data_IF_559851585267
#
_entry.id   IF_559851585267
#
_cell.length_a   1.000
_cell.length_b   1.000
_cell.length_c   1.000
_cell.angle_alpha   90.00
_cell.angle_beta   90.00
_cell.angle_gamma   90.00
#
_symmetry.space_group_name_H-M   'P 1'
#
loop_
_entity.id
_entity.type
_entity.pdbx_description
1 polymer ?
#
# COMPACT_ATOMS: atom_id res chain seq x y z
N UNK A 1 3.90 15.06 -24.87
CA UNK A 1 3.49 15.38 -23.95
C UNK A 1 4.22 15.36 -22.83
N UNK A 2 3.75 16.51 -21.80
CA UNK A 2 5.02 16.48 -20.69
C UNK A 2 4.63 15.06 -19.76
N UNK A 3 5.16 14.89 -18.63
CA UNK A 3 4.60 13.72 -17.95
C UNK A 3 3.62 13.37 -17.39
N UNK A 4 2.93 14.83 -17.01
CA UNK A 4 1.98 15.23 -16.53
C UNK A 4 0.07 14.54 -17.11
N UNK A 5 0.72 15.35 -18.26
CA UNK A 5 0.01 14.53 -19.81
C UNK A 5 -0.02 13.24 -20.27
N UNK A 6 0.99 12.69 -19.64
CA UNK A 6 1.11 10.89 -20.13
C UNK A 6 0.29 10.44 -18.94
N UNK A 7 0.30 10.83 -17.94
CA UNK A 7 -0.80 10.48 -16.52
C UNK A 7 -1.75 10.12 -16.68
N UNK A 8 -2.18 11.95 -17.01
CA UNK A 8 -3.63 12.33 -16.91
C UNK A 8 -4.37 11.25 -18.21
N UNK A 9 -3.65 11.34 -19.53
CA UNK A 9 -3.62 10.31 -20.97
C UNK A 9 -3.95 8.69 -20.54
N UNK A 10 -3.08 8.78 -19.71
CA UNK A 10 -2.79 7.34 -19.28
C UNK A 10 -4.51 6.82 -18.47
N UNK A 11 -4.16 7.45 -17.30
CA UNK A 11 -5.77 7.48 -16.56
C UNK A 11 -7.04 7.55 -17.50
N UNK A 12 -7.15 8.22 -18.50
CA UNK A 12 -8.49 8.73 -19.50
C UNK A 12 -8.33 7.53 -20.56
N UNK A 13 -7.42 6.71 -20.67
CA UNK A 13 -7.15 5.27 -21.65
C UNK A 13 -6.71 5.46 -22.56
N UNK A 14 -6.52 7.20 -23.03
CA UNK A 14 -5.72 8.03 -24.40
C UNK A 14 -4.38 6.99 -24.82
N UNK A 15 -4.22 7.00 -25.69
CA UNK A 15 -3.03 6.43 -26.27
C UNK A 15 -2.09 7.42 -25.92
N UNK A 16 -0.89 6.43 -25.85
CA UNK A 16 0.52 7.29 -24.51
C UNK A 16 1.89 7.19 -25.83
N UNK A 17 2.55 8.09 -25.87
CA UNK A 17 3.50 7.46 -26.91
C UNK A 17 4.63 6.87 -26.22
N UNK A 18 4.87 6.21 -24.99
CA UNK A 18 5.31 5.92 -23.96
C UNK A 18 4.75 5.44 -22.77
N UNK A 19 4.99 4.51 -21.77
CA UNK A 19 4.01 3.82 -20.49
C UNK A 19 4.24 5.17 -19.56
N UNK A 20 3.59 5.78 -19.19
CA UNK A 20 3.99 6.88 -17.83
C UNK A 20 4.58 5.76 -16.80
N UNK A 21 5.60 6.49 -15.98
CA UNK A 21 6.25 6.31 -14.53
C UNK A 21 5.87 6.73 -13.42
N UNK A 22 5.11 5.89 -12.16
CA UNK A 22 4.86 6.96 -11.05
C UNK A 22 5.28 5.49 -10.13
N UNK A 23 6.62 6.20 -9.12
CA UNK A 23 7.54 5.74 -8.50
C UNK A 23 6.99 5.28 -7.18
N UNK A 24 5.99 5.63 -6.79
CA UNK A 24 5.29 5.99 -5.42
C UNK A 24 6.23 5.96 -4.34
N UNK A 25 7.06 7.07 -4.14
CA UNK A 25 8.79 6.91 -3.28
C UNK A 25 8.15 7.68 -1.74
N UNK A 26 7.22 7.60 -0.85
CA UNK A 26 6.70 8.02 0.44
C UNK A 26 7.60 8.58 1.19
N UNK A 27 8.03 7.69 2.26
CA UNK A 27 8.97 8.23 2.96
C UNK A 27 10.61 7.80 2.43
N UNK A 28 10.88 7.40 1.46
CA UNK A 28 11.93 7.11 0.91
C UNK A 28 13.00 8.41 0.29
N UNK A 29 11.71 9.24 -0.07
CA UNK A 29 12.91 10.59 -0.22
C UNK A 29 13.51 10.86 0.53
N UNK A 30 13.06 10.71 1.80
CA UNK A 30 13.98 11.19 3.51
C UNK A 30 15.51 10.38 2.97
N UNK A 31 15.56 9.45 2.68
CA UNK A 31 16.68 8.85 2.49
C UNK A 31 17.67 9.42 1.99
N UNK A 32 16.73 10.23 0.82
CA UNK A 32 17.54 10.64 -0.04
C UNK A 32 18.91 12.03 0.02
N UNK A 33 18.46 12.75 1.33
CA UNK A 33 18.83 13.96 2.01
C UNK A 33 19.71 12.97 3.63
N UNK A 34 19.12 11.77 3.86
CA UNK A 34 19.54 11.16 5.07
C UNK A 34 18.50 12.13 6.15
N UNK A 35 17.62 12.14 6.19
CA UNK A 35 16.08 12.62 6.89
C UNK A 35 15.46 11.49 7.13
N UNK A 36 14.96 10.81 8.31
CA UNK A 36 14.53 10.14 9.16
C UNK A 36 12.97 10.57 8.74
N UNK A 37 11.72 9.16 8.48
CA UNK A 37 10.22 9.44 8.35
C UNK A 37 9.89 10.47 9.02
N UNK A 38 10.01 10.24 10.35
CA UNK A 38 9.46 10.98 11.35
C UNK A 38 9.67 12.64 11.09
N UNK A 39 11.11 12.99 11.33
CA UNK A 39 11.44 14.32 10.32
C UNK A 39 10.73 14.55 9.59
N UNK A 40 10.64 14.05 8.30
CA UNK A 40 10.52 14.27 7.07
C UNK A 40 8.72 14.53 6.97
N UNK A 41 7.95 13.54 7.58
CA UNK A 41 6.36 14.19 7.56
C UNK A 41 6.02 14.84 8.66
N UNK A 42 6.72 15.85 9.35
CA UNK A 42 6.56 16.53 10.05
C UNK A 42 7.01 18.09 9.63
N UNK A 43 7.56 18.33 8.64
CA UNK A 43 8.29 19.16 7.71
C UNK A 43 8.02 19.53 6.87
N UNK A 44 7.10 20.78 6.49
CA UNK A 44 6.62 21.18 4.88
C UNK A 44 8.25 21.09 3.75
N UNK A 45 9.05 21.24 4.71
CA UNK A 45 10.27 22.23 3.87
C UNK A 45 11.15 20.82 3.82
N UNK A 46 11.36 20.02 4.10
CA UNK A 46 11.78 18.77 4.32
C UNK A 46 11.05 17.62 3.03
N UNK A 47 9.90 17.85 3.02
CA UNK A 47 8.73 17.12 2.04
C UNK A 47 8.96 17.95 0.95
N UNK A 48 8.99 19.25 0.67
CA UNK A 48 9.06 20.06 -0.54
C UNK A 48 10.86 19.48 -1.24
N UNK A 49 11.89 19.51 -0.30
CA UNK A 49 13.02 20.04 -0.75
C UNK A 49 13.55 18.25 -0.96
N UNK A 50 12.81 17.13 0.13
CA UNK A 50 13.49 15.84 -0.52
C UNK A 50 12.55 15.97 -2.17
N UNK A 51 11.27 15.96 -2.32
CA UNK A 51 10.20 16.16 -2.81
C UNK A 51 11.00 16.59 -4.67
N UNK A 52 10.98 17.39 -4.73
CA UNK A 52 12.00 18.33 -5.80
C UNK A 52 13.20 17.36 -5.90
N UNK A 53 14.33 16.87 -5.17
CA UNK A 53 15.05 15.96 -5.31
C UNK A 53 14.73 14.77 -5.82
N UNK A 54 14.05 13.92 -5.44
CA UNK A 54 12.75 12.65 -5.94
C UNK A 54 12.66 12.52 -7.20
N UNK A 55 12.20 14.25 -7.68
CA UNK A 55 11.63 14.15 -9.15
C UNK A 55 12.73 14.38 -9.85
N UNK A 56 14.22 15.00 -9.90
CA UNK A 56 14.93 15.45 -10.19
C UNK A 56 15.79 14.65 -10.92
N UNK A 57 15.71 13.21 -9.41
CA UNK A 57 16.84 11.68 -9.90
C UNK A 57 15.73 11.05 -9.96
N UNK A 58 14.51 10.50 -10.23
CA UNK A 58 13.89 9.35 -10.72
C UNK A 58 12.92 9.79 -12.38
N UNK A 59 13.08 11.15 -12.70
CA UNK A 59 12.33 11.96 -13.42
C UNK A 59 11.00 11.11 -13.57
N UNK A 60 9.70 11.35 -12.53
CA UNK A 60 8.88 10.61 -12.30
C UNK A 60 7.44 11.26 -13.45
N UNK A 61 6.62 10.66 -14.38
CA UNK A 61 5.72 11.53 -15.03
C UNK A 61 4.14 11.75 -13.82
N UNK A 62 4.26 10.72 -12.83
CA UNK A 62 3.31 10.88 -11.17
C UNK A 62 4.03 11.09 -10.22
N UNK A 63 4.15 12.16 -9.34
CA UNK A 63 4.04 11.65 -8.05
C UNK A 63 3.14 12.07 -7.02
N UNK A 64 3.56 11.11 -5.88
CA UNK A 64 2.79 11.30 -4.49
C UNK A 64 3.49 12.70 -3.45
N UNK A 65 2.72 13.21 -3.33
CA UNK A 65 3.43 14.15 -2.22
C UNK A 65 3.76 13.60 -0.66
N UNK A 66 2.79 13.01 -0.03
CA UNK A 66 2.92 12.48 0.93
C UNK A 66 2.11 10.78 0.75
N UNK A 67 2.69 9.75 1.30
CA UNK A 67 2.45 8.38 1.74
C UNK A 67 2.02 7.99 2.86
N UNK A 68 1.13 8.58 3.25
CA UNK A 68 0.85 8.44 4.91
C UNK A 68 -0.80 8.23 5.24
N UNK A 69 -0.90 6.99 5.67
CA UNK A 69 -2.74 6.64 6.08
C UNK A 69 -3.04 6.94 7.04
N UNK A 70 -2.31 7.49 7.95
CA UNK A 70 -2.64 7.49 9.18
C UNK A 70 -2.98 9.32 9.73
N UNK A 71 -3.13 9.79 8.73
CA UNK A 71 -2.79 11.71 9.04
C UNK A 71 -4.50 11.74 9.36
N UNK A 72 -5.83 11.17 8.72
CA UNK A 72 -7.01 11.39 8.92
C UNK A 72 -7.33 10.60 10.22
N UNK A 73 -6.68 9.05 10.33
CA UNK A 73 -6.93 8.37 11.70
C UNK A 73 -6.18 9.41 13.08
N UNK A 74 -5.26 10.02 12.89
CA UNK A 74 -4.09 11.03 13.59
C UNK A 74 -5.31 11.99 14.11
N UNK A 75 -5.77 12.44 13.11
CA UNK A 75 -6.99 14.07 13.21
C UNK A 75 -8.34 13.38 14.08
N UNK A 76 -8.38 11.86 13.62
CA UNK A 76 -9.80 11.82 14.41
C UNK A 76 -9.52 11.04 16.18
N UNK A 77 -7.94 11.48 16.56
CA UNK A 77 -7.62 11.06 17.80
C UNK A 77 -6.97 9.55 17.91
N UNK A 78 -6.93 8.93 16.73
CA UNK A 78 -5.92 8.13 17.23
C UNK A 78 -4.46 8.33 17.58
N UNK A 79 -3.94 7.69 18.19
CA UNK A 79 -2.83 7.75 18.61
C UNK A 79 -1.52 6.79 17.77
N UNK A 80 -0.37 7.24 17.24
CA UNK A 80 0.55 6.97 16.52
C UNK A 80 1.84 6.56 17.29
N UNK A 81 2.23 5.66 16.74
CA UNK A 81 3.39 4.75 17.23
C UNK A 81 4.56 5.37 15.39
N UNK A 82 5.60 5.77 15.97
CA UNK A 82 6.70 6.33 14.55
C UNK A 82 7.45 5.43 14.74
N UNK A 83 7.81 5.05 13.36
CA UNK A 83 9.08 4.92 13.37
C UNK A 83 9.84 5.36 12.36
N UNK A 84 11.22 5.45 12.21
CA UNK A 84 12.43 5.78 11.01
C UNK A 84 12.32 5.95 9.96
N UNK A 85 12.31 4.60 9.19
CA UNK A 85 12.14 4.28 7.98
C UNK A 85 11.28 3.98 7.51
N UNK A 86 9.88 4.69 7.86
CA UNK A 86 8.31 4.16 7.62
C UNK A 86 7.55 4.84 8.14
N UNK A 87 6.43 5.43 7.55
CA UNK A 87 5.15 6.10 7.87
C UNK A 87 4.65 5.34 9.61
N UNK A 88 4.00 6.66 10.20
CA UNK A 88 3.75 5.52 11.29
C UNK A 88 2.72 4.54 11.81
N UNK A 89 2.43 4.00 12.75
CA UNK A 89 1.19 2.88 13.13
C UNK A 89 0.45 3.20 13.66
N UNK A 90 -0.84 3.03 14.15
CA UNK A 90 -1.92 3.63 14.79
C UNK A 90 -1.85 2.70 16.21
N UNK A 91 -1.66 3.04 17.19
CA UNK A 91 -1.74 2.69 18.43
C UNK A 91 -3.29 2.56 19.27
N UNK A 92 -4.22 3.19 19.00
CA UNK A 92 -5.11 3.29 19.98
C UNK A 92 -6.79 3.73 18.56
N UNK A 93 -7.34 3.21 19.01
CA UNK A 93 -8.64 3.02 18.16
C UNK A 93 -9.96 3.56 19.30
N UNK A 94 -9.97 4.62 18.97
CA UNK A 94 -11.38 5.82 19.81
C UNK A 94 -12.57 4.81 20.18
N UNK A 95 -12.71 3.87 18.97
CA UNK A 95 -14.44 3.68 19.23
C UNK A 95 -13.66 1.98 19.61
N UNK A 96 -12.77 1.78 20.59
CA UNK A 96 -12.29 0.24 20.65
C UNK A 96 -13.27 -0.81 21.81
N UNK A 97 -14.03 0.34 22.48
CA UNK A 97 -14.96 0.20 23.46
C UNK A 97 -16.49 0.33 22.92
N UNK A 98 -16.93 0.24 21.89
CA UNK A 98 -17.82 0.76 21.49
C UNK A 98 -18.04 2.12 20.80
N UNK A 99 -19.60 2.10 19.96
CA UNK A 99 -19.69 3.35 18.81
C UNK A 99 -20.20 4.29 19.69
N UNK A 100 -20.52 4.76 21.02
CA UNK A 100 -21.02 5.72 21.42
C UNK A 100 -20.53 7.35 21.30
N UNK A 101 -19.03 6.98 21.22
CA UNK A 101 -17.88 8.18 20.47
C UNK A 101 -18.48 8.82 19.19
N UNK A 102 -18.83 8.01 18.65
CA UNK A 102 -18.51 8.12 17.21
C UNK A 102 -19.38 9.80 16.92
N UNK A 103 -20.56 9.86 17.17
CA UNK A 103 -21.33 11.30 17.30
C UNK A 103 -20.05 12.58 17.65
N UNK A 104 -19.38 12.30 18.29
CA UNK A 104 -18.45 13.46 19.05
C UNK A 104 -17.03 13.42 18.09
N UNK A 105 -16.56 12.30 16.98
CA UNK A 105 -15.91 12.73 15.87
C UNK A 105 -16.55 13.98 14.94
N UNK A 106 -15.50 14.64 14.58
CA UNK A 106 -15.83 15.75 13.52
C UNK A 106 -14.92 15.68 12.23
N UNK A 107 -15.79 15.86 11.18
CA UNK A 107 -14.82 15.98 9.93
C UNK A 107 -13.37 16.79 10.07
N UNK A 108 -12.33 16.93 9.49
CA UNK A 108 -11.42 17.48 9.59
C UNK A 108 -11.65 18.66 9.16
N UNK A 109 -10.93 19.33 9.43
CA UNK A 109 -10.34 20.78 9.32
C UNK A 109 -8.92 21.37 8.78
N UNK A 110 -8.67 22.15 7.22
CA UNK A 110 -7.15 22.22 6.80
C UNK A 110 -6.82 23.19 7.75
N UNK A 111 -7.05 23.28 9.37
CA UNK A 111 -5.93 23.59 10.27
C UNK A 111 -5.71 22.81 11.37
N UNK A 112 -5.99 21.01 11.11
CA UNK A 112 -6.27 20.44 11.80
C UNK A 112 -5.21 19.13 11.61
N UNK A 113 -4.06 18.68 12.93
CA UNK A 113 -3.28 17.60 12.74
C UNK A 113 -2.34 18.31 11.82
N UNK A 114 -2.16 17.28 10.90
CA UNK A 114 -0.62 17.52 10.20
C UNK A 114 -1.27 18.17 9.01
N UNK A 115 -2.23 18.50 8.52
CA UNK A 115 -2.72 19.20 7.08
C UNK A 115 -2.28 20.44 6.92
N UNK A 116 -1.60 21.02 7.85
CA UNK A 116 -0.94 22.46 7.38
C UNK A 116 -0.38 22.30 6.51
N UNK A 117 0.50 21.34 7.21
CA UNK A 117 2.20 21.04 6.95
C UNK A 117 1.96 20.09 4.95
N UNK A 118 1.42 19.33 5.18
CA UNK A 118 1.04 18.73 3.59
C UNK A 118 0.12 19.51 2.86
N UNK A 119 -0.65 20.60 3.20
CA UNK A 119 -0.97 21.44 2.40
C UNK A 119 -0.17 22.47 1.81
N UNK A 120 0.77 22.99 2.82
CA UNK A 120 1.93 23.49 2.10
C UNK A 120 2.83 23.00 1.22
N UNK A 121 3.46 21.44 1.56
CA UNK A 121 4.39 21.32 1.01
C UNK A 121 3.42 20.31 -0.66
N UNK A 122 2.36 20.67 -0.24
CA UNK A 122 1.46 20.15 -1.86
C UNK A 122 1.48 21.04 -2.77
N UNK A 123 1.75 22.28 -1.93
CA UNK A 123 1.56 24.25 -3.07
C UNK A 123 3.07 24.19 -3.36
N UNK A 124 4.10 24.07 -2.80
CA UNK A 124 5.04 24.36 -2.62
C UNK A 124 5.69 23.16 -4.29
N UNK A 125 5.29 21.77 -4.20
CA UNK A 125 5.28 21.20 -5.14
C UNK A 125 4.87 21.12 -6.63
N UNK A 126 3.87 21.81 -6.68
CA UNK A 126 2.28 22.27 -7.57
C UNK A 126 3.10 23.12 -8.29
N UNK A 127 3.57 24.16 -7.56
CA UNK A 127 4.56 25.44 -8.35
C UNK A 127 6.01 24.93 -9.29
N UNK A 128 6.83 24.10 -8.25
CA UNK A 128 8.53 23.74 -8.20
C UNK A 128 7.97 22.53 -9.72
N UNK A 129 7.04 21.74 -10.01
CA UNK A 129 7.38 20.58 -10.82
C UNK A 129 6.17 20.39 -10.86
N UNK A 130 5.32 20.53 -10.87
CA UNK A 130 3.79 20.76 -11.22
C UNK A 130 3.08 20.53 -12.40
N UNK A 131 3.69 21.39 -13.33
CA UNK A 131 3.79 21.96 -14.74
C UNK A 131 3.88 20.60 -15.64
N UNK A 132 5.01 19.78 -15.10
CA UNK A 132 5.64 18.92 -15.82
C UNK A 132 5.49 17.21 -15.38
N UNK A 133 5.07 17.07 -14.41
CA UNK A 133 4.92 15.53 -13.58
C UNK A 133 3.15 15.77 -12.52
N UNK A 134 2.61 14.84 -13.04
CA UNK A 134 0.97 14.75 -11.89
C UNK A 134 1.19 14.70 -10.90
N UNK A 135 0.89 15.70 -10.11
CA UNK A 135 0.96 15.16 -8.32
C UNK A 135 -0.13 14.55 -7.87
N UNK A 136 -0.04 13.56 -6.93
CA UNK A 136 -1.30 12.71 -6.59
C UNK A 136 -1.03 12.63 -4.31
N UNK A 137 -2.64 13.30 -5.04
CA UNK A 137 -2.70 13.24 -3.50
C UNK A 137 -3.30 11.96 -2.77
N UNK A 138 -2.54 11.41 -1.44
CA UNK A 138 -3.37 10.12 -1.30
C UNK A 138 -3.91 10.67 0.11
N UNK A 139 -5.50 10.03 -0.08
CA UNK A 139 -6.26 9.74 1.25
C UNK A 139 -6.63 8.59 1.96
N UNK A 140 -6.82 8.15 3.06
CA UNK A 140 -7.12 6.82 3.26
C UNK A 140 -8.57 6.74 2.84
N UNK A 141 -8.79 5.68 2.21
CA UNK A 141 -10.37 5.17 1.81
C UNK A 141 -10.91 4.44 3.21
N UNK A 142 -12.09 4.70 3.20
CA UNK A 142 -13.70 4.88 4.24
C UNK A 142 -13.07 3.32 5.03
N UNK A 143 -13.11 2.07 4.90
CA UNK A 143 -12.84 1.03 5.27
C UNK A 143 -11.90 0.85 6.23
N UNK A 144 -10.24 1.14 5.43
CA UNK A 144 -9.04 1.32 6.09
C UNK A 144 -9.47 1.88 7.46
N UNK A 145 -10.25 3.18 7.34
CA UNK A 145 -9.60 4.67 8.18
C UNK A 145 -11.34 3.74 9.12
N UNK A 146 -12.19 3.13 9.11
CA UNK A 146 -12.98 2.60 9.95
C UNK A 146 -12.27 1.69 10.86
N UNK A 147 -11.58 0.70 10.33
CA UNK A 147 -10.85 -0.24 10.89
C UNK A 147 -9.31 0.45 12.08
N UNK A 148 -8.92 1.54 11.66
CA UNK A 148 -7.93 2.65 12.24
C UNK A 148 -8.84 3.01 13.11
N UNK A 149 -10.65 3.16 13.19
CA UNK A 149 -11.29 3.91 14.36
C UNK A 149 -11.98 2.53 15.48
N UNK A 150 -12.31 1.98 14.38
CA UNK A 150 -12.82 0.95 15.57
C UNK A 150 -11.79 -0.55 16.11
N UNK A 151 -10.94 -0.57 15.69
CA UNK A 151 -9.76 -1.76 15.30
C UNK A 151 -10.52 -3.02 14.96
N UNK A 152 -9.92 -4.73 15.09
CA UNK A 152 -10.01 -5.58 14.34
C UNK A 152 -11.60 -6.20 14.70
N UNK A 153 -12.45 -6.06 15.62
CA UNK A 153 -13.57 -5.97 16.30
C UNK A 153 -14.62 -5.18 15.12
N UNK A 154 -14.43 -4.49 14.29
CA UNK A 154 -15.24 -4.06 13.11
C UNK A 154 -15.27 -5.47 11.95
N UNK A 155 -14.51 -6.06 12.33
CA UNK A 155 -15.19 -7.82 11.29
C UNK A 155 -16.07 -8.11 11.66
N UNK A 156 -15.75 -8.46 12.95
CA UNK A 156 -17.02 -8.96 13.59
C UNK A 156 -18.19 -8.39 13.64
N UNK A 157 -17.94 -7.04 13.91
CA UNK A 157 -19.43 -5.82 14.07
C UNK A 157 -19.96 -5.75 12.66
N UNK A 158 -19.63 -6.41 11.47
CA UNK A 158 -20.14 -6.42 9.91
C UNK A 158 -20.64 -6.94 10.56
N UNK A 159 -20.92 -8.36 11.19
CA UNK A 159 -22.15 -9.69 11.21
C UNK A 159 -22.91 -9.19 12.14
N UNK A 160 -22.75 -8.46 13.46
CA UNK A 160 -23.36 -8.50 14.69
C UNK A 160 -24.14 -7.26 14.84
N UNK A 161 -23.39 -6.37 14.25
CA UNK A 161 -23.95 -4.94 13.93
C UNK A 161 -23.75 -4.04 12.67
N UNK A 162 -24.44 -4.57 11.49
CA UNK A 162 -24.35 -4.39 10.12
C UNK A 162 -24.39 -2.80 9.48
N UNK A 163 -26.11 -2.55 10.40
CA UNK A 163 -26.11 -1.23 10.51
C UNK A 163 -25.29 0.03 10.77
N UNK A 164 -24.77 -0.48 12.19
CA UNK A 164 -23.52 0.75 12.68
C UNK A 164 -22.19 0.90 12.13
N UNK A 165 -21.94 -0.01 11.57
CA UNK A 165 -21.05 -0.40 10.79
C UNK A 165 -20.94 0.29 9.24
N UNK A 166 -22.15 0.24 8.62
CA UNK A 166 -22.70 1.28 7.47
C UNK A 166 -22.18 2.65 7.88
N UNK A 167 -23.20 3.49 8.57
CA UNK A 167 -23.12 4.54 9.59
C UNK A 167 -21.24 5.23 9.27
N UNK A 168 -20.76 3.99 10.42
CA UNK A 168 -19.31 4.59 10.74
C UNK A 168 -18.34 4.37 9.36
N UNK A 169 -18.84 3.72 7.92
CA UNK A 169 -18.04 3.57 6.87
C UNK A 169 -18.68 5.20 6.12
N UNK A 170 -19.84 5.54 6.59
CA UNK A 170 -20.48 6.70 5.69
C UNK A 170 -19.82 7.99 6.09
N UNK A 171 -19.97 7.83 8.04
CA UNK A 171 -18.42 8.99 8.14
C UNK A 171 -17.09 8.94 7.49
N UNK A 172 -16.64 7.99 7.79
CA UNK A 172 -15.42 7.95 6.93
C UNK A 172 -15.19 8.34 5.39
N UNK A 173 -16.03 8.29 4.55
CA UNK A 173 -16.30 8.52 3.89
C UNK A 173 -16.25 9.83 3.45
N UNK A 174 -17.44 10.79 4.38
CA UNK A 174 -16.98 12.30 4.05
C UNK A 174 -16.22 12.73 4.85
N UNK A 175 -15.67 12.09 5.55
CA UNK A 175 -13.68 11.79 6.22
C UNK A 175 -12.84 12.37 4.57
N UNK A 176 -12.57 10.96 3.92
CA UNK A 176 -12.20 11.29 2.51
C UNK A 176 -12.42 12.00 2.09
N UNK A 177 -13.89 12.34 1.56
CA UNK A 177 -13.87 13.41 0.82
C UNK A 177 -13.76 14.76 1.09
N UNK A 178 -13.93 15.20 2.33
CA UNK A 178 -13.09 16.38 2.89
C UNK A 178 -11.66 16.65 2.52
N UNK A 179 -10.91 15.65 2.52
CA UNK A 179 -9.50 15.83 3.27
C UNK A 179 -9.07 15.68 1.29
N UNK A 180 -9.81 15.02 0.46
CA UNK A 180 -9.65 14.43 -1.37
C UNK A 180 -9.70 16.89 -1.31
N UNK A 181 -11.00 17.25 -1.02
CA UNK A 181 -11.25 18.59 -1.46
C UNK A 181 -10.20 19.32 -1.15
N UNK A 182 -9.86 19.26 0.19
CA UNK A 182 -8.33 20.31 0.14
C UNK A 182 -7.06 19.63 -0.43
N UNK A 183 -6.96 18.52 -1.00
CA UNK A 183 -5.60 18.36 -1.73
C UNK A 183 -5.92 18.65 -3.26
N UNK A 184 -7.30 18.59 -3.89
CA UNK A 184 -7.60 19.03 -5.24
C UNK A 184 -7.70 20.67 -5.13
N UNK A 185 -7.79 21.38 -3.89
CA UNK A 185 -7.84 22.76 -3.93
C UNK A 185 -6.49 23.45 -3.55
N UNK A 186 -5.92 22.49 -2.94
CA UNK A 186 -3.81 22.00 -3.32
C UNK A 186 -3.24 22.33 -4.21
N UNK A 187 -3.77 21.94 -5.49
CA UNK A 187 -3.39 21.50 -7.09
C UNK A 187 -2.82 20.06 -6.97
N UNK A 188 -3.51 19.06 -6.39
CA UNK A 188 -2.93 17.60 -6.64
C UNK A 188 -3.77 17.51 -7.55
N UNK A 189 -3.25 16.32 -8.75
CA UNK A 189 -4.00 16.51 -10.23
C UNK A 189 -4.92 15.44 -10.32
N UNK A 190 -4.36 14.13 -9.41
CA UNK A 190 -4.99 12.61 -9.44
C UNK A 190 -4.89 12.56 -7.28
N UNK A 191 -6.19 12.42 -7.47
CA UNK A 191 -6.46 11.46 -5.88
C UNK A 191 -6.58 10.11 -5.70
N UNK A 192 -5.62 9.50 -5.16
CA UNK A 192 -5.54 8.29 -4.84
C UNK A 192 -6.20 7.72 -3.65
N UNK A 193 -7.21 7.06 -3.78
CA UNK A 193 -7.69 6.48 -2.47
C UNK A 193 -7.21 4.82 -1.84
N UNK A 194 -6.91 4.98 -1.14
CA UNK A 194 -6.13 3.54 -0.68
C UNK A 194 -6.34 3.49 0.22
N UNK A 195 -7.01 1.72 0.33
CA UNK A 195 -7.72 1.39 0.97
C UNK A 195 -7.45 -0.08 1.22
N UNK A 196 -6.13 -0.15 1.96
CA UNK A 196 -5.79 -1.69 1.70
C UNK A 196 -6.04 -2.97 2.29
N UNK A 197 -7.03 -2.44 3.58
CA UNK A 197 -7.99 -3.68 4.75
C UNK A 197 -8.88 -4.54 3.40
N UNK A 198 -9.57 -3.49 2.41
CA UNK A 198 -10.43 -3.78 1.57
C UNK A 198 -9.79 -5.27 1.18
N UNK A 199 -8.48 -5.52 0.79
CA UNK A 199 -7.97 -6.91 0.42
C UNK A 199 -8.02 -8.23 1.35
N UNK A 200 -8.60 -7.84 2.52
CA UNK A 200 -9.04 -8.57 3.59
C UNK A 200 -10.48 -9.00 3.55
N UNK A 201 -11.39 -8.56 2.79
CA UNK A 201 -13.13 -8.99 2.77
C UNK A 201 -13.14 -9.45 1.21
N UNK A 202 -14.31 -10.09 1.48
CA UNK A 202 -14.66 -10.49 0.09
C UNK A 202 -15.70 -9.82 -0.54
N UNK A 203 -15.61 -10.17 -1.95
CA UNK A 203 -16.49 -9.31 -2.74
C UNK A 203 -18.16 -8.94 -1.95
N UNK A 204 -18.62 -9.95 -1.79
CA UNK A 204 -20.07 -9.83 -0.88
C UNK A 204 -19.86 -8.61 0.05
N UNK A 205 -19.30 -8.87 0.93
CA UNK A 205 -18.52 -7.59 2.12
C UNK A 205 -18.30 -6.53 1.13
N UNK A 206 -17.61 -6.72 0.65
CA UNK A 206 -17.09 -5.17 -0.09
C UNK A 206 -18.27 -4.16 -1.07
N UNK A 207 -19.24 -5.32 -1.21
CA UNK A 207 -20.44 -4.81 -1.67
C UNK A 207 -21.23 -4.15 -0.95
N UNK A 208 -21.99 -5.01 0.43
CA UNK A 208 -22.40 -4.28 1.16
C UNK A 208 -22.08 -3.10 1.61
N UNK A 209 -20.98 -3.25 2.41
CA UNK A 209 -20.38 -2.27 3.10
C UNK A 209 -19.29 -1.02 2.46
N UNK A 210 -19.03 -1.23 1.18
CA UNK A 210 -17.87 -0.07 1.00
C UNK A 210 -18.30 0.52 -0.71
N UNK A 211 -18.95 -0.56 -1.58
CA UNK A 211 -19.04 0.09 -3.02
C UNK A 211 -20.00 1.81 -3.09
N UNK A 212 -20.81 1.77 -1.75
CA UNK A 212 -21.68 2.51 -2.24
C UNK A 212 -20.88 4.29 -1.79
N UNK A 213 -20.47 4.11 0.00
CA UNK A 213 -19.14 4.59 -0.10
C UNK A 213 -18.03 4.78 -1.48
N UNK A 214 -17.42 4.08 -1.48
CA UNK A 214 -16.39 3.94 -2.79
C UNK A 214 -16.21 5.18 -4.17
N UNK A 215 -17.65 4.56 -4.73
CA UNK A 215 -18.62 5.37 -5.53
C UNK A 215 -19.04 6.43 -5.64
N UNK A 216 -19.22 6.92 -4.69
CA UNK A 216 -19.61 8.32 -4.14
C UNK A 216 -18.03 9.54 -4.14
N UNK A 217 -17.32 8.50 -3.61
CA UNK A 217 -15.59 9.50 -3.48
C UNK A 217 -14.92 9.30 -4.81
N UNK A 218 -15.43 8.73 -5.51
CA UNK A 218 -15.03 9.17 -6.96
C UNK A 218 -15.93 9.77 -7.71
N UNK A 219 -17.58 10.05 -7.97
CA UNK A 219 -17.89 11.21 -8.85
C UNK A 219 -18.08 12.15 -7.78
N UNK A 220 -17.30 12.34 -6.49
CA UNK A 220 -17.40 13.72 -5.70
C UNK A 220 -15.80 13.67 -6.46
N UNK A 221 -14.86 13.33 -6.65
CA UNK A 221 -13.32 13.67 -7.12
C UNK A 221 -13.65 13.72 -8.63
N UNK A 222 -14.18 13.37 -9.38
CA UNK A 222 -15.00 13.58 -10.74
C UNK A 222 -15.75 14.60 -10.80
N UNK A 223 -16.36 15.60 -9.84
CA UNK A 223 -16.93 16.45 -9.67
C UNK A 223 -16.07 17.74 -9.60
N UNK A 224 -15.15 17.85 -8.85
CA UNK A 224 -14.40 18.76 -8.37
C UNK A 224 -13.13 18.48 -9.60
N UNK A 225 -13.17 17.86 -10.88
CA UNK A 225 -12.39 17.64 -11.96
C UNK A 225 -10.99 17.66 -11.97
N UNK A 226 -10.92 16.40 -10.98
CA UNK A 226 -9.52 15.55 -10.49
C UNK A 226 -9.65 14.41 -10.81
N UNK A 227 -8.75 13.59 -11.00
CA UNK A 227 -8.95 12.25 -11.47
C UNK A 227 -8.17 11.44 -10.36
N UNK A 228 -9.28 9.88 -10.44
CA UNK A 228 -9.03 9.02 -8.92
C UNK A 228 -8.10 8.00 -9.62
N UNK A 229 -7.32 7.06 -8.60
CA UNK A 229 -6.70 5.96 -8.86
C UNK A 229 -7.59 5.51 -7.25
N UNK A 230 -8.14 3.94 -7.13
CA UNK A 230 -8.16 3.42 -6.47
C UNK A 230 -7.34 2.15 -6.36
N UNK A 231 -6.49 2.41 -4.91
CA UNK A 231 -5.27 1.66 -4.87
C UNK A 231 -5.64 0.52 -3.54
N UNK A 232 -5.10 -0.15 -3.78
CA UNK A 232 -5.50 -1.37 -2.51
C UNK A 232 -4.08 -1.91 -2.55
N UNK A 233 -3.68 -2.27 -1.67
CA UNK A 233 -2.14 -3.10 -1.61
C UNK A 233 -2.79 -4.20 -0.87
N UNK A 234 -1.83 -5.44 -0.93
CA UNK A 234 -2.47 -6.88 -0.37
C UNK A 234 -3.04 -7.45 -1.97
N UNK A 235 -3.67 -9.07 -1.71
CA UNK A 235 -4.22 -9.49 -2.49
C UNK A 235 -5.61 -9.01 -3.00
N UNK A 236 -5.72 -8.17 -3.53
CA UNK A 236 -7.38 -7.69 -3.96
C UNK A 236 -8.07 -8.31 -5.05
N UNK A 237 -7.36 -9.36 -5.61
CA UNK A 237 -7.69 -10.33 -6.26
C UNK A 237 -9.39 -10.65 -6.35
N UNK A 238 -9.62 -10.96 -5.33
CA UNK A 238 -10.96 -11.37 -4.95
C UNK A 238 -12.19 -10.14 -5.34
N UNK A 239 -11.51 -8.82 -4.81
CA UNK A 239 -12.38 -7.65 -4.73
C UNK A 239 -12.34 -6.99 -5.94
N UNK A 240 -11.22 -7.07 -7.22
CA UNK A 240 -10.93 -6.36 -8.43
C UNK A 240 -12.39 -5.93 -9.21
N UNK A 241 -13.18 -6.69 -9.53
CA UNK A 241 -14.31 -6.07 -10.33
C UNK A 241 -15.23 -5.57 -9.86
N UNK A 242 -15.62 -5.18 -7.94
CA UNK A 242 -16.44 -5.02 -7.28
C UNK A 242 -15.31 -3.73 -7.45
N UNK A 243 -14.65 -3.37 -7.17
CA UNK A 243 -13.48 -2.05 -6.96
C UNK A 243 -13.68 -1.18 -8.57
N UNK A 244 -13.37 -2.15 -9.18
CA UNK A 244 -13.37 -1.37 -10.46
C UNK A 244 -15.18 -0.92 -10.95
N UNK A 245 -16.02 -1.61 -10.72
CA UNK A 245 -17.78 -1.08 -10.57
C UNK A 245 -17.76 0.19 -9.74
N UNK A 246 -17.02 0.51 -9.29
CA UNK A 246 -16.76 1.64 -8.41
C UNK A 246 -16.53 3.04 -9.19
N UNK A 247 -16.21 3.06 -10.04
CA UNK A 247 -15.62 3.94 -11.19
C UNK A 247 -14.75 4.72 -11.11
N UNK A 248 -13.47 4.47 -10.09
CA UNK A 248 -12.31 5.03 -10.44
C UNK A 248 -11.91 5.46 -11.53
N UNK A 249 -11.12 6.39 -12.43
CA UNK A 249 -10.14 6.63 -13.57
C UNK A 249 -9.43 5.54 -13.22
N UNK A 250 -8.45 4.79 -12.85
CA UNK A 250 -7.55 3.77 -12.56
C UNK A 250 -7.96 3.34 -11.45
N UNK A 251 -7.00 1.99 -11.15
CA UNK A 251 -6.83 0.75 -9.90
C UNK A 251 -5.42 0.53 -10.05
N UNK A 252 -4.98 1.09 -9.06
CA UNK A 252 -3.29 0.85 -8.44
C UNK A 252 -3.11 -0.63 -7.48
N UNK A 253 -2.54 -1.79 -7.91
CA UNK A 253 -2.67 -3.09 -7.73
C UNK A 253 -1.14 -3.21 -6.99
N UNK A 254 -1.39 -4.20 -6.24
CA UNK A 254 -0.35 -4.77 -5.47
C UNK A 254 0.70 -5.75 -6.11
N UNK A 255 1.62 -6.12 -5.84
CA UNK A 255 2.53 -7.11 -6.24
C UNK A 255 2.21 -8.70 -5.99
N UNK A 256 0.89 -9.02 -5.42
CA UNK A 256 0.34 -10.11 -5.07
C UNK A 256 -0.95 -10.39 -5.89
N UNK A 257 -1.31 -9.18 -6.91
CA UNK A 257 -2.52 -9.72 -7.55
C UNK A 257 -2.03 -9.89 -9.64
N UNK A 258 -2.24 -10.44 -10.16
CA UNK A 258 -1.84 -11.17 -11.24
C UNK A 258 -2.13 -9.39 -12.41
N UNK A 259 -1.58 -8.98 -12.83
CA UNK A 259 -1.67 -8.14 -13.71
C UNK A 259 -2.02 -8.20 -15.33
N UNK A 260 -1.89 -9.27 -15.85
CA UNK A 260 -2.92 -9.63 -16.83
C UNK A 260 -4.39 -9.85 -16.14
N UNK A 261 -4.78 -10.57 -15.06
CA UNK A 261 -6.27 -10.18 -14.77
C UNK A 261 -6.72 -9.46 -14.53
N UNK A 262 -5.65 -8.04 -13.91
CA UNK A 262 -6.12 -6.66 -13.69
C UNK A 262 -6.32 -5.67 -14.87
N UNK A 263 -5.71 -6.18 -16.09
CA UNK A 263 -5.91 -5.82 -17.53
C UNK A 263 -7.31 -5.85 -17.65
N UNK A 264 -7.01 -7.27 -17.77
CA UNK A 264 -9.11 -7.74 -18.19
C UNK A 264 -9.88 -7.01 -17.45
N UNK A 265 -9.97 -6.70 -16.31
CA UNK A 265 -10.95 -6.42 -15.43
C UNK A 265 -10.98 -4.44 -15.95
N UNK A 266 -9.63 -3.94 -16.18
CA UNK A 266 -9.42 -2.67 -16.45
C UNK A 266 -10.36 -2.38 -17.79
N UNK A 267 -9.96 -3.24 -19.13
CA UNK A 267 -10.68 -3.49 -20.32
C UNK A 267 -11.89 -3.53 -19.88
N UNK A 268 -12.03 -4.35 -19.47
CA UNK A 268 -14.11 -4.60 -19.30
C UNK A 268 -14.62 -3.40 -18.61
N UNK A 269 -14.14 -2.84 -17.83
CA UNK A 269 -14.51 -1.59 -17.26
C UNK A 269 -14.51 -0.09 -17.41
N UNK A 270 -14.01 0.12 -18.98
CA UNK A 270 -12.83 1.10 -19.49
C UNK A 270 -12.20 2.00 -18.44
N UNK A 271 -11.42 1.50 -17.62
CA UNK A 271 -10.45 2.19 -16.99
C UNK A 271 -9.15 2.33 -16.95
N UNK A 272 -8.73 3.09 -16.36
CA UNK A 272 -6.57 2.72 -16.46
C UNK A 272 -6.18 1.49 -15.04
N UNK A 273 -5.17 1.20 -15.24
CA UNK A 273 -4.91 0.16 -14.15
C UNK A 273 -2.55 0.63 -13.97
N UNK A 274 -2.58 0.31 -12.98
CA UNK A 274 -1.14 0.34 -12.82
C UNK A 274 -0.55 -0.73 -11.45
N UNK A 275 0.77 -1.08 -11.77
CA UNK A 275 1.49 -1.60 -10.61
C UNK A 275 2.03 -2.46 -11.77
N UNK A 276 2.94 -3.45 -11.45
CA UNK A 276 2.96 -3.96 -9.79
C UNK A 276 4.50 -4.39 -9.67
N UNK A 277 5.43 -3.61 -9.84
CA UNK A 277 6.42 -3.99 -9.64
C UNK A 277 6.80 -4.20 -8.16
N UNK A 278 8.11 -5.64 -8.09
CA UNK A 278 7.88 -6.33 -6.54
C UNK A 278 8.85 -5.57 -5.71
N UNK A 279 8.36 -5.03 -4.89
CA UNK A 279 9.02 -3.74 -3.75
C UNK A 279 10.40 -4.62 -3.50
N UNK A 280 10.36 -6.29 -2.54
CA UNK A 280 11.24 -6.51 -1.64
C UNK A 280 12.24 -7.19 -2.90
N UNK A 281 12.20 -8.18 -3.73
CA UNK A 281 12.76 -8.78 -4.32
C UNK A 281 13.37 -7.97 -6.11
N UNK A 282 12.66 -7.19 -5.63
CA UNK A 282 13.31 -6.10 -7.21
C UNK A 282 13.54 -5.33 -6.85
N UNK A 283 12.74 -4.22 -6.21
CA UNK A 283 13.42 -3.05 -5.98
C UNK A 283 14.51 -3.03 -4.60
N UNK A 284 13.77 -3.40 -2.95
CA UNK A 284 14.98 -3.42 -2.25
C UNK A 284 15.95 -4.15 -2.81
N UNK A 285 16.33 -5.22 -2.69
CA UNK A 285 17.51 -5.96 -2.77
C UNK A 285 17.76 -7.04 -4.47
N UNK A 286 16.84 -6.15 -5.30
CA UNK A 286 17.77 -6.50 -6.69
C UNK A 286 18.62 -5.97 -6.89
N UNK A 287 19.46 -5.63 -8.48
CA UNK A 287 20.69 -5.53 -8.71
C UNK A 287 19.60 -4.35 -9.44
N UNK A 288 20.48 -3.37 -10.24
CA UNK A 288 19.62 -1.96 -11.26
C UNK A 288 19.43 -2.93 -12.41
N UNK A 289 20.00 -4.04 -12.91
CA UNK A 289 19.94 -4.81 -13.61
C UNK A 289 18.38 -5.81 -13.67
N UNK A 290 17.93 -6.49 -12.61
CA UNK A 290 17.23 -7.14 -11.92
C UNK A 290 15.75 -5.60 -12.33
N UNK A 291 15.53 -4.69 -11.60
CA UNK A 291 14.98 -3.26 -11.71
C UNK A 291 14.81 -3.05 -13.40
N UNK A 292 15.68 -3.01 -14.07
CA UNK A 292 15.43 -2.52 -15.34
C UNK A 292 14.84 -3.91 -16.06
N UNK A 293 14.93 -4.99 -16.33
CA UNK A 293 14.25 -6.45 -16.47
C UNK A 293 13.12 -6.19 -16.45
N UNK A 294 12.62 -6.08 -15.01
CA UNK A 294 11.17 -6.34 -14.51
C UNK A 294 10.44 -4.97 -15.33
N UNK A 295 11.27 -4.03 -15.45
CA UNK A 295 10.26 -2.62 -16.02
C UNK A 295 10.09 -3.23 -17.25
N UNK A 296 10.94 -3.10 -18.24
CA UNK A 296 10.69 -4.00 -19.16
C UNK A 296 9.83 -4.99 -19.63
N UNK A 297 9.53 -5.94 -19.07
CA UNK A 297 8.94 -7.02 -18.71
C UNK A 297 7.74 -6.57 -18.82
N UNK A 298 7.48 -6.11 -17.96
CA UNK A 298 5.95 -5.38 -18.03
C UNK A 298 5.63 -4.46 -18.82
N UNK A 299 6.31 -3.81 -19.08
CA UNK A 299 6.34 -2.61 -20.32
C UNK A 299 5.80 -3.46 -21.69
N UNK A 300 6.81 -4.47 -21.60
CA UNK A 300 6.34 -5.32 -22.88
C UNK A 300 4.99 -5.93 -22.70
N UNK A 301 4.81 -6.72 -22.11
CA UNK A 301 3.55 -7.15 -21.68
C UNK A 301 1.77 -6.83 -21.91
N UNK A 302 2.29 -5.14 -21.44
CA UNK A 302 1.09 -4.65 -20.99
C UNK A 302 0.84 -3.07 -22.02
N UNK A 303 1.45 -3.65 -22.93
CA UNK A 303 1.37 -2.72 -24.10
C UNK A 303 -0.35 -2.49 -24.63
N UNK A 304 -0.88 -1.26 -24.38
CA UNK A 304 -1.96 -0.73 -24.48
C UNK A 304 -2.71 0.70 -24.10
N UNK A 305 -3.62 1.20 -24.22
CA UNK A 305 -3.83 1.75 -23.37
C UNK A 305 -3.80 2.08 -21.79
N UNK A 306 -3.94 2.61 -21.07
CA UNK A 306 -4.49 3.49 -19.51
C UNK A 306 -3.69 1.83 -18.63
N UNK A 307 -2.28 1.60 -19.23
CA UNK A 307 -1.24 0.74 -18.52
C UNK A 307 -0.14 1.88 -17.75
N UNK A 308 -0.25 1.84 -16.26
CA UNK A 308 0.88 2.93 -15.46
C UNK A 308 1.75 2.21 -14.82
N UNK A 309 3.02 2.04 -15.21
CA UNK A 309 4.34 1.21 -14.59
C UNK A 309 4.20 2.05 -13.29
N UNK A 310 4.52 1.36 -12.23
CA UNK A 310 4.13 1.82 -10.77
C UNK A 310 4.50 0.25 -9.94
N UNK A 311 5.39 0.72 -9.15
CA UNK A 311 5.72 -0.77 -7.48
C UNK A 311 4.19 -0.78 -7.48
N UNK A 312 4.01 -2.17 -6.61
CA UNK A 312 2.95 -2.48 -6.27
C UNK A 312 2.22 -1.55 -4.75
N UNK A 313 3.09 -0.99 -4.22
CA UNK A 313 2.62 -0.18 -2.87
C UNK A 313 3.57 0.44 -2.95
N UNK A 314 3.40 1.86 -1.63
CA UNK A 314 4.69 2.52 -1.26
C UNK A 314 6.07 1.88 -1.31
N UNK A 315 7.18 2.44 -1.86
CA UNK A 315 8.54 1.50 -1.74
C UNK A 315 9.08 1.59 -0.05
N UNK A 316 9.99 0.22 0.19
CA UNK A 316 10.37 0.27 1.56
C UNK A 316 11.60 1.81 1.62
N UNK A 317 11.56 2.32 2.47
CA UNK A 317 12.70 3.98 2.81
C UNK A 317 13.94 3.08 2.77
N UNK A 318 14.44 2.13 2.26
CA UNK A 318 16.00 1.50 2.05
C UNK A 318 15.89 0.81 0.81
N UNK A 319 14.93 1.18 -0.33
CA UNK A 319 15.09 1.00 -1.63
C UNK A 319 16.43 1.48 -2.06
N UNK A 320 17.45 0.78 -2.62
CA UNK A 320 18.65 1.70 -3.08
C UNK A 320 18.55 2.69 -4.50
N UNK A 321 18.78 3.95 -4.05
CA UNK A 321 18.11 5.13 -5.12
C UNK A 321 18.60 4.65 -6.72
N UNK A 322 19.30 3.94 -6.34
CA UNK A 322 20.24 3.39 -7.99
C UNK A 322 18.78 2.72 -8.74
N UNK A 323 18.34 1.97 -8.22
CA UNK A 323 17.64 0.61 -8.41
C UNK A 323 16.13 1.42 -8.59
N UNK A 324 15.71 2.58 -8.08
CA UNK A 324 14.45 3.39 -8.39
C UNK A 324 15.13 4.51 -10.00
N UNK A 325 16.24 4.70 -9.67
CA UNK A 325 16.81 5.60 -11.30
C UNK A 325 16.83 4.77 -12.06
N UNK A 326 17.52 3.37 -12.29
CA UNK A 326 17.56 2.30 -12.89
C UNK A 326 16.03 2.34 -14.14
N UNK A 327 15.02 1.97 -13.15
CA UNK A 327 13.57 1.86 -13.61
C UNK A 327 13.50 3.22 -14.60
N UNK A 328 13.77 4.54 -13.90
CA UNK A 328 13.40 5.62 -15.07
C UNK A 328 14.23 5.51 -16.07
N UNK A 329 15.63 4.86 -16.00
CA UNK A 329 16.22 4.89 -17.50
C UNK A 329 15.68 3.87 -18.48
N UNK A 330 14.86 2.81 -18.13
CA UNK A 330 14.61 1.69 -18.75
C UNK A 330 13.28 2.60 -19.26
N UNK A 331 12.07 3.15 -18.66
CA UNK A 331 11.13 3.84 -18.83
C UNK A 331 12.25 4.92 -20.06
N UNK A 332 12.80 5.61 -20.21
CA UNK A 332 13.31 6.66 -21.18
C UNK A 332 14.18 6.26 -22.40
N UNK A 333 14.91 5.02 -22.23
CA UNK A 333 15.64 4.67 -23.48
C UNK A 333 15.63 2.54 -22.80
N UNK A 334 14.27 2.36 -23.55
CA UNK A 334 14.39 0.85 -23.41
C UNK A 334 15.18 0.04 -24.21
N UNK A 335 15.69 0.34 -25.26
CA UNK A 335 16.63 0.19 -26.21
C UNK A 335 18.19 -0.87 -25.52
N UNK A 336 18.68 0.58 -24.70
CA UNK A 336 19.72 0.48 -24.17
C UNK A 336 19.47 -0.51 -22.74
N UNK A 337 18.82 0.02 -22.12
CA UNK A 337 18.48 -0.80 -20.79
C UNK A 337 18.45 -2.43 -21.05
N UNK A 338 17.75 -2.79 -22.41
CA UNK A 338 17.82 -4.07 -22.79
C UNK A 338 19.17 -4.52 -22.67
N UNK A 339 20.11 -3.61 -23.62
CA UNK A 339 21.36 -4.10 -23.93
C UNK A 339 22.27 -4.08 -22.41
N UNK A 340 21.35 -3.21 -21.63
CA UNK A 340 22.45 -2.95 -20.23
C UNK A 340 22.00 -4.82 -19.02
N UNK A 341 20.84 -5.02 -19.17
CA UNK A 341 20.25 -5.99 -18.81
C UNK A 341 20.97 -7.33 -19.23
N UNK A 342 21.36 -7.25 -20.76
CA UNK A 342 21.52 -8.65 -21.57
C UNK A 342 23.14 -8.85 -20.98
N UNK A 343 23.58 -7.75 -20.53
CA UNK A 343 25.48 -7.50 -20.21
C UNK A 343 25.90 -7.85 -19.08
N UNK A 344 24.79 -7.82 -18.04
CA UNK A 344 24.89 -8.26 -16.42
C UNK A 344 23.85 -9.02 -15.93
N UNK A 345 23.29 -9.91 -16.51
CA UNK A 345 22.23 -10.81 -15.86
C UNK A 345 23.02 -11.67 -14.65
N UNK A 346 24.19 -11.98 -14.75
CA UNK A 346 24.52 -12.90 -13.74
C UNK A 346 25.11 -12.07 -11.84
N UNK A 347 24.23 -10.96 -11.95
CA UNK A 347 24.90 -9.81 -10.89
C UNK A 347 23.25 -10.35 -9.98
N UNK A 348 22.64 -11.36 -10.08
CA UNK A 348 21.35 -11.28 -8.76
C UNK A 348 22.09 -11.61 -7.65
N UNK A 349 21.27 -10.52 -6.74
CA UNK A 349 22.44 -10.49 -5.22
C UNK A 349 21.34 -11.52 -4.25
N UNK A 350 20.35 -12.36 -4.42
CA UNK A 350 20.39 -13.19 -3.83
C UNK A 350 20.57 -14.75 -3.78
N UNK A 351 21.71 -15.25 -4.64
CA UNK A 351 22.27 -16.37 -4.51
C UNK A 351 22.99 -17.38 -3.14
N UNK A 352 23.50 -16.09 -2.50
CA UNK A 352 24.40 -16.82 -1.25
C UNK A 352 24.04 -16.77 0.43
N UNK A 353 22.50 -16.58 0.64
CA UNK A 353 22.39 -16.27 2.34
C UNK A 353 22.33 -17.90 2.94
N UNK A 354 22.78 -18.18 3.41
CA UNK A 354 22.20 -19.31 3.72
C UNK A 354 21.84 -19.27 5.61
N UNK A 355 21.03 -19.78 6.21
CA UNK A 355 19.65 -19.85 7.14
C UNK A 355 19.83 -21.13 7.93
N UNK A 356 19.61 -20.93 8.81
CA UNK A 356 18.86 -22.17 9.98
C UNK A 356 17.45 -22.10 9.69
N UNK A 357 16.74 -22.76 9.62
CA UNK A 357 15.47 -23.53 9.79
C UNK A 357 15.19 -24.52 11.03
N UNK A 358 14.02 -23.89 11.69
CA UNK A 358 14.03 -24.78 12.97
C UNK A 358 13.32 -26.56 12.14
N UNK A 359 13.66 -27.10 12.95
CA UNK A 359 12.93 -28.65 13.31
C UNK A 359 10.92 -28.73 13.50
N UNK A 360 10.91 -28.54 12.68
CA UNK A 360 9.28 -28.27 12.79
C UNK A 360 8.63 -29.56 13.65
N UNK A 361 9.05 -30.71 12.87
CA UNK A 361 8.57 -32.12 13.76
C UNK A 361 9.13 -31.60 15.11
N UNK A 362 9.91 -31.80 15.72
CA UNK A 362 10.75 -31.76 16.89
C UNK A 362 10.18 -30.45 17.74
N UNK A 363 9.49 -29.55 17.14
CA UNK A 363 8.97 -28.67 18.55
C UNK A 363 8.58 -29.05 20.02
N UNK A 364 9.04 -28.37 21.23
CA UNK A 364 8.40 -28.49 22.10
C UNK A 364 6.80 -27.88 22.83
N UNK A 365 6.50 -27.02 21.58
CA UNK A 365 5.13 -26.49 21.43
C UNK A 365 5.05 -26.05 20.05
N UNK A 366 4.26 -25.24 19.74
CA UNK A 366 3.54 -24.82 18.45
C UNK A 366 4.36 -22.66 18.40
N UNK A 367 5.47 -23.00 17.16
CA UNK A 367 6.21 -22.19 16.73
C UNK A 367 4.91 -21.31 15.80
N UNK A 368 4.95 -20.01 15.73
CA UNK A 368 3.88 -19.05 15.32
C UNK A 368 4.81 -17.99 14.04
N UNK A 369 5.15 -18.00 12.94
CA UNK A 369 6.02 -17.14 12.19
C UNK A 369 5.08 -16.59 11.22
N UNK A 370 5.10 -15.19 11.85
CA UNK A 370 4.01 -14.48 10.56
C UNK A 370 5.06 -13.21 9.50
N UNK A 371 5.37 -13.88 8.24
CA UNK A 371 6.01 -12.91 7.28
C UNK A 371 5.04 -11.98 6.70
N UNK A 372 5.88 -10.94 6.92
CA UNK A 372 5.37 -9.74 6.58
C UNK A 372 6.07 -8.94 5.57
N UNK A 373 5.63 -7.45 5.06
CA UNK A 373 6.51 -6.60 4.82
C UNK A 373 7.15 -5.92 5.72
N UNK A 374 6.53 -5.41 6.61
CA UNK A 374 6.55 -4.67 7.88
C UNK A 374 5.64 -4.89 8.26
N UNK A 375 5.34 -4.99 9.86
CA UNK A 375 3.80 -4.14 10.18
C UNK A 375 3.86 -3.50 11.32
N UNK A 376 5.23 -2.85 11.46
CA UNK A 376 5.62 -1.19 11.40
C UNK A 376 4.61 -0.15 10.93
N UNK A 377 4.14 -0.80 9.51
CA UNK A 377 4.19 0.39 8.35
C UNK A 377 3.39 0.12 7.57
N UNK A 378 2.60 -1.43 7.40
CA UNK A 378 1.86 -1.92 6.26
C UNK A 378 0.67 -2.55 7.11
N UNK A 379 -0.53 -1.80 6.90
CA UNK A 379 -2.09 -1.89 7.61
C UNK A 379 -2.09 -3.60 7.74
N UNK A 380 -2.08 -4.36 6.43
CA UNK A 380 -2.46 -5.56 6.47
C UNK A 380 -1.33 -6.20 7.44
N UNK A 381 -0.23 -5.96 7.43
CA UNK A 381 0.87 -6.22 8.16
C UNK A 381 0.39 -6.54 9.22
N UNK A 382 0.39 -5.11 10.16
CA UNK A 382 0.21 -5.11 11.56
C UNK A 382 -1.12 -5.60 12.11
N UNK A 383 -2.30 -5.79 11.77
CA UNK A 383 -3.39 -6.49 11.64
C UNK A 383 -3.11 -7.51 12.36
N UNK A 384 -2.50 -8.28 11.23
CA UNK A 384 -2.17 -9.80 11.16
C UNK A 384 -1.26 -10.28 12.31
N UNK A 385 0.16 -9.38 13.06
CA UNK A 385 1.02 -9.21 13.86
C UNK A 385 0.26 -9.16 15.23
N UNK A 386 -0.97 -8.09 15.28
CA UNK A 386 -1.67 -8.00 16.28
C UNK A 386 -2.46 -8.84 16.78
N UNK A 387 -3.03 -9.82 15.67
CA UNK A 387 -4.02 -10.91 15.62
C UNK A 387 -3.35 -11.94 16.62
N UNK A 388 -2.10 -11.80 15.96
CA UNK A 388 -0.74 -13.55 16.80
C UNK A 388 -0.68 -12.82 18.25
N UNK A 389 -0.27 -11.72 18.48
CA UNK A 389 0.05 -11.38 19.84
C UNK A 389 -1.37 -11.89 20.34
N UNK A 390 -2.56 -11.38 20.50
CA UNK A 390 -3.78 -11.88 20.75
C UNK A 390 -3.75 -13.03 21.20
N UNK A 391 -3.79 -13.85 19.72
CA UNK A 391 -3.83 -15.46 20.05
C UNK A 391 -2.70 -16.07 20.81
N UNK A 392 -1.78 -15.95 21.14
CA UNK A 392 -0.48 -16.30 21.63
C UNK A 392 -0.76 -16.01 23.39
N UNK A 393 -1.28 -14.57 24.27
CA UNK A 393 -1.64 -14.59 25.20
C UNK A 393 -2.83 -15.37 25.83
N UNK A 394 -3.20 -16.42 24.77
CA UNK A 394 -4.39 -17.23 24.98
C UNK A 394 -3.78 -18.86 25.49
N UNK A 395 -2.55 -18.89 25.16
CA UNK A 395 -1.34 -19.93 25.44
C UNK A 395 -0.34 -19.77 25.80
N UNK A 396 -0.42 -19.21 27.17
CA UNK A 396 0.71 -19.11 27.65
C UNK A 396 1.88 -20.31 27.95
N UNK A 397 3.00 -19.99 27.60
CA UNK A 397 3.85 -21.28 27.58
C UNK A 397 3.80 -22.20 26.75
N UNK A 398 3.11 -22.41 25.56
CA UNK A 398 2.96 -23.16 24.70
C UNK A 398 2.53 -22.75 23.44
N UNK A 399 2.91 -21.44 23.33
CA UNK A 399 2.99 -20.74 21.53
C UNK A 399 4.06 -19.71 21.88
N UNK A 400 4.62 -20.20 21.11
CA UNK A 400 6.15 -19.02 20.77
C UNK A 400 5.77 -18.13 19.42
N UNK A 401 5.97 -17.21 19.27
CA UNK A 401 5.90 -15.98 17.76
C UNK A 401 7.12 -15.33 17.79
N UNK A 402 7.14 -15.02 15.92
CA UNK A 402 7.74 -14.62 15.93
C UNK A 402 7.62 -13.73 14.33
N UNK A 403 7.91 -12.55 14.14
CA UNK A 403 7.99 -11.62 13.09
C UNK A 403 8.88 -11.89 12.48
N UNK A 404 8.96 -12.17 10.79
CA UNK A 404 9.84 -12.11 10.03
C UNK A 404 9.65 -11.47 8.64
N UNK A 405 10.04 -10.30 8.88
CA UNK A 405 10.25 -9.01 7.61
C UNK A 405 11.23 -9.30 6.79
N UNK A 406 10.17 -9.38 5.61
CA UNK A 406 10.73 -9.46 4.03
C UNK A 406 12.13 -8.67 3.30
N UNK A 407 11.94 -7.41 4.07
CA UNK A 407 12.93 -6.87 4.04
C UNK A 407 14.07 -7.06 4.61
N UNK A 408 14.11 -7.78 5.07
CA UNK A 408 15.84 -8.90 5.28
C UNK A 408 15.84 -10.04 4.69
N UNK A 409 17.12 -10.01 3.75
CA UNK A 409 17.41 -11.16 2.99
C UNK A 409 16.99 -12.64 3.59
N UNK A 410 17.60 -12.61 4.42
CA UNK A 410 17.33 -14.08 5.34
C UNK A 410 15.88 -14.23 5.18
N UNK A 411 14.97 -14.05 5.42
CA UNK A 411 13.33 -13.85 5.52
C UNK A 411 13.33 -14.08 4.40
N UNK A 412 13.60 -13.47 3.41
CA UNK A 412 12.99 -13.92 1.90
C UNK A 412 13.39 -15.12 1.65
N UNK A 413 14.69 -15.65 1.68
CA UNK A 413 15.12 -17.10 1.94
C UNK A 413 14.04 -18.14 2.44
N UNK A 414 13.76 -17.94 4.05
CA UNK A 414 12.99 -18.30 4.93
C UNK A 414 11.53 -18.59 4.10
N UNK A 415 11.60 -17.67 3.76
CA UNK A 415 9.57 -17.18 2.89
C UNK A 415 9.93 -18.65 1.28
N UNK A 416 10.30 -18.29 0.60
CA UNK A 416 10.37 -19.35 -0.22
C UNK A 416 11.18 -20.86 0.46
N UNK A 417 11.90 -21.33 1.07
CA UNK A 417 11.85 -22.41 2.07
C UNK A 417 10.40 -22.74 2.64
N UNK A 418 10.11 -22.20 3.08
CA UNK A 418 8.29 -22.36 3.60
C UNK A 418 7.25 -22.21 2.54
N UNK A 419 7.71 -22.27 1.71
CA UNK A 419 6.77 -22.68 0.15
C UNK A 419 5.35 -21.27 -0.17
N UNK A 420 6.22 -20.20 0.93
CA UNK A 420 4.96 -18.80 1.21
C UNK A 420 5.14 -17.86 -0.37
N UNK A 421 4.41 -17.57 -1.06
CA UNK A 421 4.52 -16.80 -1.94
C UNK A 421 3.58 -15.29 -2.38
N UNK A 422 2.70 -15.45 -1.13
CA UNK A 422 2.10 -14.14 -0.95
C UNK A 422 2.18 -14.16 0.86
N UNK A 423 2.63 -12.37 0.98
CA UNK A 423 2.58 -11.70 2.38
C UNK A 423 1.12 -11.04 2.45
N UNK A 424 0.94 -10.26 3.85
CA UNK A 424 1.12 -11.30 4.90
C UNK A 424 0.78 -12.76 5.20
N UNK A 425 1.72 -13.58 5.87
CA UNK A 425 1.30 -14.81 6.08
C UNK A 425 1.67 -15.12 7.30
N UNK A 426 0.75 -15.92 7.73
CA UNK A 426 0.65 -16.96 9.24
C UNK A 426 1.58 -18.18 9.11
N UNK A 427 2.33 -18.60 9.07
CA UNK A 427 2.81 -19.87 9.43
C UNK A 427 2.90 -20.79 11.00
N UNK A 428 2.50 -21.62 10.85
CA UNK A 428 1.99 -22.73 12.37
C UNK A 428 2.98 -23.97 11.85
N UNK A 429 4.14 -24.11 12.58
CA UNK A 429 4.75 -25.48 12.73
C UNK A 429 5.41 -25.47 11.10
N UNK A 430 6.09 -24.71 10.40
CA UNK A 430 6.45 -24.43 9.15
C UNK A 430 5.71 -24.83 7.94
N UNK A 431 3.99 -24.74 8.45
CA UNK A 431 2.97 -24.72 7.70
C UNK A 431 2.41 -23.44 7.43
N UNK A 432 2.60 -22.64 5.63
CA UNK A 432 1.59 -21.77 5.68
C UNK A 432 0.07 -21.77 6.02
N UNK A 433 -0.82 -21.67 6.88
CA UNK A 433 -1.71 -21.44 7.65
C UNK A 433 -2.60 -20.24 7.21
N UNK A 434 -2.87 -19.03 7.26
CA UNK A 434 -3.49 -17.97 7.07
C UNK A 434 -2.36 -17.28 5.42
N UNK A 435 -3.22 -17.21 4.41
CA UNK A 435 -1.81 -16.77 3.38
C UNK A 435 -3.06 -15.02 3.22
N UNK A 436 -2.47 -14.20 3.38
CA UNK A 436 -3.10 -13.14 2.66
C UNK A 436 -4.46 -12.42 3.63
N UNK A 437 -4.63 -13.55 4.64
CA UNK A 437 -5.86 -13.22 5.06
C UNK A 437 -5.45 -13.22 6.35
N UNK A 438 -6.06 -12.06 7.20
CA UNK A 438 -6.08 -12.16 8.69
C UNK A 438 -6.78 -12.85 9.60
N UNK A 439 -7.16 -13.83 10.25
CA UNK A 439 -7.76 -14.93 10.84
C UNK A 439 -9.00 -14.20 12.22
N UNK A 440 -9.85 -14.53 12.35
CA UNK A 440 -10.33 -14.10 13.44
C UNK A 440 -9.80 -14.87 14.98
N UNK A 441 -9.51 -14.26 16.09
CA UNK A 441 -9.78 -15.28 16.84
C UNK A 441 -9.69 -16.21 17.42
N UNK A 442 -10.95 -16.91 17.02
CA UNK A 442 -11.57 -18.09 17.05
C UNK A 442 -10.90 -19.31 16.10
N UNK A 443 -11.24 -19.17 15.05
CA UNK A 443 -10.52 -19.78 14.00
C UNK A 443 -8.90 -19.69 13.98
N UNK A 444 -7.76 -18.63 14.57
CA UNK A 444 -7.16 -18.70 15.03
C UNK A 444 -6.39 -19.87 15.81
N UNK A 445 -7.32 -19.79 17.00
CA UNK A 445 -7.60 -20.56 18.40
C UNK A 445 -7.28 -22.07 17.72
N UNK A 446 -8.45 -21.80 16.96
CA UNK A 446 -8.51 -23.87 16.23
C UNK A 446 -7.73 -24.47 15.88
N UNK A 447 -7.18 -23.73 14.89
CA UNK A 447 -5.80 -24.32 14.48
C UNK A 447 -4.65 -24.10 15.08
N UNK A 448 -4.60 -23.64 15.98
CA UNK A 448 -3.36 -23.45 17.08
C UNK A 448 -3.81 -25.08 18.12
N UNK A 449 -5.09 -25.01 18.74
CA UNK A 449 -5.40 -26.74 19.03
C UNK A 449 -4.78 -28.03 18.24
N UNK A 450 -5.58 -27.84 17.15
CA UNK A 450 -5.11 -28.56 16.31
C UNK A 450 -3.98 -29.15 16.19
N UNK A 451 -3.08 -28.14 15.91
CA UNK A 451 -1.44 -28.48 16.60
C UNK A 451 -1.25 -29.05 17.67
N UNK A 452 -1.37 -28.56 18.57
CA UNK A 452 -1.18 -28.86 20.23
C UNK A 452 -1.89 -30.25 20.37
N UNK A 453 -2.81 -30.96 19.65
CA UNK A 453 -3.27 -32.01 19.51
C UNK A 453 -2.82 -33.53 19.08
N UNK A 454 -1.79 -32.93 18.06
CA UNK A 454 -1.20 -33.54 17.07
C UNK A 454 0.02 -34.60 17.78
#
# INVERSE_FOLDING_TARGET
MTGRELVLAALKRQPTPRVPWVPFTGVHIGSLKGVDAEQLLKSAELLTACGVEANQRYRPDGQPVVFDLQVEAEILGCELKWAKDAPPAVATHPLADGYEKLKELRLPRPEDGRLPIILEAMRNLKEEIGRNTALYGLVVGPFTLALHLRGTNLFLDMFDQPETVKELIDFCRQVTEQVAEYYIDAGMDVIAVVDPMISQISADHFQEFVSKAASHIFDFIRQKGACSSFFVCGNATPVLEVMAQCRPDGISIDENVNLEYAKEIADRYQISYGGNIPLTTVMLLGSQADNMAKALELMDAHKGPGYILSPGCDIPYNVPPENVSAISLAVFDPEKARVFVETNKDDSAAADVEIEMPDYDSLPGVLIEVLTLDSATCPPCKYMVDATKQVAKLFEGKVDWVEYKITEKENIVRMQRLGVTNIPTIVINGKPTFVSYIPDLATYKQEIEKVLKA
#
